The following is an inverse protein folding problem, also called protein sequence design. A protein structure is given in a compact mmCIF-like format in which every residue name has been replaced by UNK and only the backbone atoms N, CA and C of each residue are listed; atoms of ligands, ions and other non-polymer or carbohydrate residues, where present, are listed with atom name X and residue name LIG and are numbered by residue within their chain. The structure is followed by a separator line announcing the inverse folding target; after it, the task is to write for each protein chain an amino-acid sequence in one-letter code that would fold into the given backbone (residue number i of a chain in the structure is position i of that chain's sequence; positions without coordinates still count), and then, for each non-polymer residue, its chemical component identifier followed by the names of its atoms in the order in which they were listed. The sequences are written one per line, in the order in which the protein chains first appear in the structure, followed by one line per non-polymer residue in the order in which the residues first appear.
data_IF_061843773323
#
_entry.id   IF_061843773323
#
_cell.length_a   1.000
_cell.length_b   1.000
_cell.length_c   1.000
_cell.angle_alpha   90.00
_cell.angle_beta   90.00
_cell.angle_gamma   90.00
#
_symmetry.space_group_name_H-M   'P 1'
#
loop_
_entity.id
_entity.type
_entity.pdbx_description
1 polymer ?
#
# COMPACT_ATOMS: atom_id res chain seq x y z
N UNK A 1 -2.10 21.08 -18.73
CA UNK A 1 -1.66 20.05 -19.94
C UNK A 1 -0.96 18.90 -19.05
N UNK A 2 -1.23 17.50 -19.22
CA UNK A 2 -1.29 16.64 -18.43
C UNK A 2 0.18 16.14 -19.00
N UNK A 3 0.99 15.66 -17.50
CA UNK A 3 2.22 14.91 -17.69
C UNK A 3 2.21 13.57 -18.74
N UNK A 4 3.41 12.87 -19.30
CA UNK A 4 3.11 11.91 -20.47
C UNK A 4 2.63 10.82 -19.38
N UNK A 5 3.23 10.45 -18.01
CA UNK A 5 2.64 9.66 -16.69
C UNK A 5 1.02 9.58 -16.65
N UNK A 6 0.59 10.93 -16.71
CA UNK A 6 -0.87 11.08 -16.72
C UNK A 6 -1.79 10.48 -17.73
N UNK A 7 -1.29 10.65 -19.09
CA UNK A 7 -1.69 10.31 -20.24
C UNK A 7 -1.43 9.02 -20.45
N UNK A 8 -0.50 8.32 -20.04
CA UNK A 8 -0.20 6.95 -19.80
C UNK A 8 -1.27 6.30 -18.92
N UNK A 9 -0.92 6.77 -17.70
CA UNK A 9 -2.75 6.36 -16.87
C UNK A 9 -3.50 6.22 -17.16
N UNK A 10 -3.86 7.43 -18.07
CA UNK A 10 -5.34 7.61 -18.38
C UNK A 10 -6.12 6.59 -19.88
N UNK A 11 -5.00 6.22 -20.41
CA UNK A 11 -5.04 5.55 -21.85
C UNK A 11 -4.85 3.73 -21.60
N UNK A 12 -4.06 3.52 -20.37
CA UNK A 12 -4.08 2.10 -20.29
C UNK A 12 -4.90 1.73 -18.75
N UNK A 13 -5.19 2.55 -18.24
CA UNK A 13 -6.61 2.22 -17.27
C UNK A 13 -7.98 2.90 -17.27
N UNK A 14 -9.23 1.90 -16.69
CA UNK A 14 -10.02 2.28 -16.87
C UNK A 14 -11.15 2.73 -15.32
N UNK A 15 -12.05 3.20 -15.31
CA UNK A 15 -13.02 3.34 -14.29
C UNK A 15 -12.54 4.12 -12.87
N UNK A 16 -12.52 3.65 -11.97
CA UNK A 16 -12.64 3.95 -10.98
C UNK A 16 -10.97 3.59 -9.87
N UNK A 17 -10.65 2.47 -10.94
CA UNK A 17 -9.12 2.23 -10.72
C UNK A 17 -8.63 3.35 -11.05
N UNK A 18 -8.47 3.83 -12.65
CA UNK A 18 -8.00 5.24 -12.78
C UNK A 18 -8.32 6.71 -12.51
N UNK A 19 -9.61 6.69 -12.37
CA UNK A 19 -9.58 7.78 -11.86
C UNK A 19 -8.90 8.12 -9.83
N UNK A 20 -8.69 6.67 -9.65
CA UNK A 20 -7.89 6.79 -7.86
C UNK A 20 -6.10 6.61 -8.49
N UNK A 21 -5.71 6.33 -9.29
CA UNK A 21 -4.49 6.47 -9.68
C UNK A 21 -4.04 8.08 -10.60
N UNK A 22 -5.08 8.62 -10.75
CA UNK A 22 -4.95 10.03 -11.30
C UNK A 22 -5.30 10.60 -10.11
N UNK A 23 -6.25 10.59 -8.82
CA UNK A 23 -5.79 11.35 -8.02
C UNK A 23 -4.64 11.23 -7.11
N UNK A 24 -4.28 10.27 -7.17
CA UNK A 24 -2.45 9.83 -6.48
C UNK A 24 -1.54 10.55 -7.15
N UNK A 25 -1.47 10.25 -8.72
CA UNK A 25 -0.55 10.71 -8.90
C UNK A 25 -0.32 12.72 -9.38
N UNK A 26 -1.26 12.62 -8.86
CA UNK A 26 -1.47 14.65 -8.64
C UNK A 26 -0.29 14.83 -7.80
N UNK A 27 0.22 14.11 -6.68
CA UNK A 27 1.22 14.28 -5.35
C UNK A 27 0.62 15.06 -4.04
N UNK A 28 -0.86 14.89 -4.68
CA UNK A 28 -1.06 16.77 -3.47
C UNK A 28 -1.70 16.39 -2.40
N UNK A 29 -1.53 15.15 -1.51
CA UNK A 29 -2.16 14.71 -0.32
C UNK A 29 -1.92 15.70 0.81
N UNK A 30 -2.64 15.91 1.18
CA UNK A 30 -2.55 17.02 2.81
C UNK A 30 -1.69 16.80 3.43
N UNK A 31 -1.34 18.06 4.25
CA UNK A 31 -0.32 17.87 4.68
C UNK A 31 -0.94 19.10 6.51
N UNK A 32 -0.43 18.27 7.67
CA UNK A 32 -0.54 19.00 8.62
C UNK A 32 -1.51 18.39 9.88
N UNK A 33 -2.54 19.21 10.86
CA UNK A 33 -2.42 18.97 12.31
C UNK A 33 -4.31 17.97 11.67
N UNK A 34 -4.43 17.07 12.37
CA UNK A 34 -5.74 16.17 12.62
C UNK A 34 -6.89 16.92 13.24
N UNK A 35 -7.93 16.60 12.98
CA UNK A 35 -9.11 16.72 13.14
C UNK A 35 -10.23 15.62 13.32
N UNK A 36 -10.20 15.37 14.97
CA UNK A 36 -11.29 14.54 15.28
C UNK A 36 -12.51 14.28 14.22
N UNK A 37 -13.11 15.36 15.15
CA UNK A 37 -14.82 15.86 14.03
C UNK A 37 -14.42 15.64 12.91
N UNK A 38 -13.80 16.00 12.06
CA UNK A 38 -13.52 15.78 10.71
C UNK A 38 -13.20 14.60 10.13
N UNK A 39 -12.77 13.47 11.32
CA UNK A 39 -12.40 12.37 10.92
C UNK A 39 -13.79 11.24 10.94
N UNK A 40 -14.54 11.62 11.95
CA UNK A 40 -15.83 11.17 12.77
C UNK A 40 -16.78 11.21 11.07
N UNK A 41 -16.74 12.28 10.55
CA UNK A 41 -17.54 12.86 9.29
C UNK A 41 -16.75 11.59 8.11
N UNK A 42 -15.61 11.72 7.98
CA UNK A 42 -14.82 11.27 7.11
C UNK A 42 -15.10 9.85 7.09
N UNK A 43 -14.85 9.20 8.21
CA UNK A 43 -15.54 7.55 8.22
C UNK A 43 -17.11 7.29 7.89
N UNK A 44 -17.67 8.48 8.47
CA UNK A 44 -19.21 7.84 8.12
C UNK A 44 -19.15 7.55 6.53
N UNK A 45 -18.62 8.52 5.81
CA UNK A 45 -18.61 8.66 4.24
C UNK A 45 -17.82 7.76 4.38
N UNK A 46 -16.47 6.86 4.50
CA UNK A 46 -16.29 5.58 4.11
C UNK A 46 -17.12 4.33 4.33
N UNK A 47 -17.67 4.52 5.58
CA UNK A 47 -18.76 3.22 5.56
C UNK A 47 -19.72 3.30 5.00
N UNK A 48 -20.65 4.22 4.70
CA UNK A 48 -21.55 4.47 3.37
C UNK A 48 -21.24 3.96 2.12
N UNK A 49 -20.00 4.26 1.94
CA UNK A 49 -19.21 3.84 0.61
C UNK A 49 -18.90 2.30 0.37
N UNK A 50 -18.92 1.84 1.67
CA UNK A 50 -19.14 0.29 1.46
C UNK A 50 -20.55 -0.26 1.68
N UNK A 51 -21.49 0.29 2.22
CA UNK A 51 -22.52 0.14 2.06
C UNK A 51 -23.59 0.20 0.54
N UNK A 52 -23.29 1.68 0.34
CA UNK A 52 -24.46 1.85 -0.77
C UNK A 52 -23.55 1.26 -2.55
N UNK A 53 -21.83 1.57 -2.15
CA UNK A 53 -21.07 1.36 -3.66
C UNK A 53 -21.88 1.91 -5.29
N UNK A 54 -22.39 2.75 -4.71
CA UNK A 54 -22.69 3.57 -5.93
C UNK A 54 -20.94 4.18 -6.70
N UNK A 55 -21.26 4.59 -7.96
CA UNK A 55 -20.15 5.60 -8.40
C UNK A 55 -19.98 7.04 -7.46
N UNK A 56 -20.81 7.71 -6.81
CA UNK A 56 -20.63 8.54 -6.10
C UNK A 56 -20.15 8.79 -4.88
N UNK A 57 -20.42 7.22 -4.05
CA UNK A 57 -20.00 7.13 -3.25
C UNK A 57 -18.54 6.79 -3.15
N UNK A 58 -17.82 6.06 -4.25
CA UNK A 58 -16.93 5.37 -4.54
C UNK A 58 -15.54 6.71 -5.12
N UNK A 59 -16.75 7.63 -5.60
CA UNK A 59 -15.46 8.75 -5.87
C UNK A 59 -15.58 9.78 -4.65
N UNK A 60 -16.45 9.73 -3.71
CA UNK A 60 -15.88 10.27 -2.30
C UNK A 60 -14.84 9.33 -1.46
N UNK A 61 -14.95 7.76 -1.20
CA UNK A 61 -14.18 7.29 -0.74
C UNK A 61 -12.57 7.43 -1.49
N UNK A 62 -12.57 7.35 -2.70
CA UNK A 62 -11.51 7.62 -3.14
C UNK A 62 -10.46 9.20 -2.84
N UNK A 63 -11.85 10.35 -3.02
CA UNK A 63 -11.36 11.71 -2.54
C UNK A 63 -10.48 11.70 -1.03
N UNK A 64 -10.82 11.38 -0.07
CA UNK A 64 -10.94 10.74 1.21
C UNK A 64 -9.27 10.15 1.46
N UNK A 65 -9.51 9.08 0.59
CA UNK A 65 -8.14 7.95 0.60
C UNK A 65 -6.56 8.75 0.40
N UNK A 66 -7.14 9.41 -0.94
CA UNK A 66 -6.13 9.95 -1.50
C UNK A 66 -5.31 11.45 -1.46
N UNK A 67 -6.49 12.10 -0.92
CA UNK A 67 -6.07 13.82 -0.44
C UNK A 67 -6.05 13.92 1.21
N UNK A 68 -6.52 13.37 2.48
CA UNK A 68 -6.01 13.41 3.35
C UNK A 68 -4.71 13.02 4.22
N UNK A 69 -4.24 13.91 4.89
CA UNK A 69 -3.25 13.62 5.23
C UNK A 69 -2.99 11.92 6.19
N UNK A 70 -1.42 11.46 5.93
CA UNK A 70 -1.26 10.27 6.31
C UNK A 70 -1.77 10.30 7.95
N UNK A 71 -1.47 11.05 9.49
CA UNK A 71 -2.37 11.27 10.18
C UNK A 71 -3.38 11.52 10.08
N UNK A 72 -4.61 11.69 9.23
CA UNK A 72 -6.02 12.23 9.42
C UNK A 72 -6.31 11.15 9.11
N UNK A 73 -6.06 10.20 7.41
CA UNK A 73 -6.34 8.83 7.55
C UNK A 73 -6.41 8.01 8.91
N UNK A 74 -5.23 8.26 9.58
CA UNK A 74 -5.11 6.98 10.56
C UNK A 74 -6.22 7.15 11.51
N UNK A 75 -6.76 8.19 12.29
CA UNK A 75 -7.83 8.79 12.66
C UNK A 75 -8.98 8.73 12.28
N UNK A 76 -8.92 8.71 10.93
CA UNK A 76 -10.56 8.39 9.97
C UNK A 76 -10.83 6.62 10.21
N UNK A 77 -9.84 5.75 10.11
CA UNK A 77 -9.65 4.20 10.73
C UNK A 77 -10.01 4.10 11.81
N UNK A 78 -9.99 4.65 12.28
CA UNK A 78 -10.25 4.38 13.71
C UNK A 78 -11.54 4.70 14.10
N UNK A 79 -12.42 5.96 13.85
CA UNK A 79 -13.42 6.04 13.53
C UNK A 79 -14.57 5.18 12.84
N UNK A 80 -13.85 4.75 11.34
CA UNK A 80 -14.02 3.87 10.96
C UNK A 80 -14.64 2.75 11.47
N UNK A 81 -13.55 2.18 12.55
CA UNK A 81 -13.43 0.71 13.36
C UNK A 81 -14.81 0.81 14.17
N UNK A 82 -14.83 2.13 15.41
CA UNK A 82 -15.88 2.40 15.80
C UNK A 82 -16.88 3.01 15.33
N UNK A 83 -17.27 3.26 14.23
CA UNK A 83 -18.67 2.95 13.71
C UNK A 83 -19.15 1.91 12.90
N UNK A 84 -18.34 0.93 12.00
CA UNK A 84 -18.62 -0.05 11.62
C UNK A 84 -18.92 -1.36 12.12
N UNK A 85 -17.61 -1.25 13.31
CA UNK A 85 -16.94 -2.93 13.85
C UNK A 85 -16.37 -3.54 13.33
N UNK A 86 -15.70 -2.81 12.35
CA UNK A 86 -15.00 -3.85 10.84
C UNK A 86 -13.66 -3.29 10.67
N UNK A 87 -12.75 -3.65 10.25
CA UNK A 87 -11.45 -3.10 9.78
C UNK A 87 -11.80 -2.67 8.69
N UNK A 88 -10.80 -1.80 8.22
CA UNK A 88 -11.23 -0.89 6.90
C UNK A 88 -10.90 -1.94 5.82
N UNK A 89 -9.84 -2.71 6.37
CA UNK A 89 -9.21 -3.40 4.90
C UNK A 89 -10.58 -4.69 4.55
N UNK A 90 -10.48 -5.08 5.82
CA UNK A 90 -11.59 -6.44 6.00
C UNK A 90 -13.44 -5.63 4.61
N UNK A 91 -13.61 -4.55 5.32
CA UNK A 91 -14.75 -4.13 4.41
C UNK A 91 -14.33 -3.44 3.01
N UNK A 92 -13.44 -3.36 2.66
CA UNK A 92 -12.59 -3.00 1.65
C UNK A 92 -13.29 -4.22 1.21
N UNK A 93 -12.30 -5.68 1.23
CA UNK A 93 -12.18 -6.67 0.71
C UNK A 93 -13.63 -7.10 0.34
N UNK A 94 -14.98 -7.20 1.00
CA UNK A 94 -16.07 -7.46 1.15
C UNK A 94 -16.62 -6.57 -0.19
N UNK A 95 -16.52 -5.37 0.27
CA UNK A 95 -17.60 -4.55 -0.56
C UNK A 95 -17.38 -4.16 -2.04
N UNK A 96 -15.85 -4.19 -2.37
CA UNK A 96 -15.39 -4.01 -3.73
C UNK A 96 -14.31 -5.49 -4.06
N UNK A 97 -14.58 -5.70 -5.51
CA UNK A 97 -13.33 -6.22 -6.17
C UNK A 97 -12.42 -5.88 -7.36
N UNK A 98 -11.43 -6.75 -7.78
CA UNK A 98 -10.67 -6.75 -9.03
C UNK A 98 -9.24 -5.24 -8.07
N UNK A 99 -9.19 -4.95 -9.56
CA UNK A 99 -7.82 -4.29 -9.58
C UNK A 99 -8.17 -2.69 -8.47
N UNK A 100 -9.77 -2.06 -8.51
CA UNK A 100 -9.93 -1.53 -7.64
C UNK A 100 -9.89 -1.38 -6.24
N UNK A 101 -10.44 -2.82 -5.99
CA UNK A 101 -10.38 -2.90 -4.09
C UNK A 101 -8.58 -3.07 -4.02
N UNK A 102 -8.12 -4.07 -4.87
CA UNK A 102 -6.61 -3.74 -4.31
C UNK A 102 -5.48 -2.75 -4.23
N UNK A 103 -6.08 -1.58 -5.25
CA UNK A 103 -5.66 -0.42 -4.84
C UNK A 103 -5.84 0.35 -3.47
N UNK A 104 -7.45 0.22 -3.37
CA UNK A 104 -7.94 0.84 -1.64
C UNK A 104 -7.18 0.29 -1.04
N UNK A 105 -7.22 -1.22 -0.56
CA UNK A 105 -6.51 -1.75 -0.01
C UNK A 105 -4.85 -1.56 0.59
N UNK A 106 -4.10 -1.07 -0.94
CA UNK A 106 -2.78 -1.00 -1.13
C UNK A 106 -2.50 0.40 -0.06
N UNK A 107 -3.81 1.86 -0.47
CA UNK A 107 -3.60 2.93 0.42
C UNK A 107 -3.65 2.50 1.50
N UNK A 108 -4.69 1.90 2.13
CA UNK A 108 -5.05 1.97 3.59
C UNK A 108 -4.08 1.15 4.58
N UNK A 109 -3.15 -0.12 3.52
CA UNK A 109 -1.85 -0.44 4.15
C UNK A 109 -0.38 0.62 4.32
N UNK A 110 -0.47 1.28 3.16
CA UNK A 110 0.65 2.31 2.90
C UNK A 110 0.70 3.29 4.21
N UNK A 111 -0.54 3.58 4.68
CA UNK A 111 -1.26 4.64 5.36
C UNK A 111 -0.62 4.05 6.60
N UNK A 112 -1.39 2.61 6.83
CA UNK A 112 -1.26 2.34 8.71
C UNK A 112 0.59 1.80 8.62
N UNK A 113 0.55 0.98 7.91
CA UNK A 113 2.56 0.64 7.99
C UNK A 113 2.72 0.38 6.76
N UNK A 114 3.89 1.56 6.32
CA UNK A 114 4.34 1.25 4.58
C UNK A 114 5.45 0.23 4.64
N UNK A 115 6.15 -0.15 5.54
CA UNK A 115 7.50 -0.86 5.45
C UNK A 115 6.45 -2.51 5.87
N UNK A 116 5.73 -2.57 6.27
CA UNK A 116 4.76 -3.78 6.44
C UNK A 116 4.21 -3.88 5.31
N UNK A 117 3.68 -3.38 4.23
CA UNK A 117 2.80 -3.74 3.15
C UNK A 117 4.08 -3.69 2.41
N UNK A 118 5.12 -3.32 2.28
CA UNK A 118 6.34 -3.80 1.54
C UNK A 118 6.86 -5.47 1.50
N UNK A 119 6.92 -5.67 3.47
CA UNK A 119 7.40 -7.04 3.48
C UNK A 119 6.31 -7.95 3.31
N UNK A 120 4.69 -7.39 3.08
CA UNK A 120 3.83 -8.52 2.62
C UNK A 120 3.99 -8.54 1.25
N UNK A 121 4.39 -7.45 0.36
CA UNK A 121 4.50 -7.46 -1.27
C UNK A 121 6.11 -8.57 -1.54
N UNK A 122 6.88 -8.25 -0.65
CA UNK A 122 8.11 -8.89 -0.62
C UNK A 122 7.98 -10.89 -0.62
N UNK A 123 6.92 -11.12 0.60
CA UNK A 123 6.61 -12.29 0.78
C UNK A 123 6.00 -13.17 -0.20
N UNK A 124 4.85 -12.57 -0.72
CA UNK A 124 3.76 -12.79 -1.59
C UNK A 124 4.88 -13.02 -2.95
N UNK A 125 5.58 -12.33 -3.28
CA UNK A 125 6.66 -12.32 -4.39
C UNK A 125 7.47 -13.05 -4.58
N UNK A 126 7.82 -13.90 -3.38
CA UNK A 126 9.17 -14.51 -2.94
C UNK A 126 8.18 -16.22 -2.94
N UNK A 127 6.82 -16.27 -2.24
CA UNK A 127 6.66 -17.73 -1.91
C UNK A 127 5.15 -17.98 -2.74
N UNK A 128 4.19 -16.68 -2.58
CA UNK A 128 2.92 -16.98 -4.05
C UNK A 128 3.22 -17.09 -4.98
N UNK A 129 3.52 -16.21 -5.51
CA UNK A 129 4.18 -16.52 -7.09
C UNK A 129 5.25 -16.68 -7.62
N UNK A 130 5.76 -17.55 -6.92
CA UNK A 130 7.16 -18.65 -7.89
C UNK A 130 8.26 -17.43 -7.78
N UNK A 131 8.44 -16.89 -6.56
CA UNK A 131 9.75 -15.81 -7.25
C UNK A 131 9.81 -14.85 -8.18
N UNK A 132 8.25 -13.87 -8.16
CA UNK A 132 8.24 -12.97 -8.58
C UNK A 132 9.46 -11.81 -9.13
N UNK A 133 10.67 -11.99 -10.15
CA UNK A 133 11.86 -11.41 -10.15
C UNK A 133 11.38 -9.90 -10.28
N UNK A 134 10.53 -9.51 -10.95
CA UNK A 134 9.95 -8.09 -11.09
C UNK A 134 9.82 -7.57 -9.99
N UNK A 135 9.19 -7.80 -9.39
CA UNK A 135 8.41 -7.33 -7.42
C UNK A 135 9.72 -7.22 -6.60
N UNK A 136 10.26 -8.50 -6.88
CA UNK A 136 11.44 -8.35 -5.59
C UNK A 136 12.74 -7.15 -6.06
N UNK A 137 13.10 -7.12 -7.11
CA UNK A 137 14.06 -6.08 -7.91
C UNK A 137 13.57 -4.78 -7.83
N UNK A 138 12.53 -4.44 -8.19
CA UNK A 138 11.77 -3.20 -8.14
C UNK A 138 11.82 -2.70 -6.53
N UNK A 139 11.19 -3.18 -5.40
CA UNK A 139 11.04 -3.26 -4.07
C UNK A 139 12.68 -2.77 -3.27
N UNK A 140 13.26 -4.26 -4.06
CA UNK A 140 14.50 -4.00 -2.84
C UNK A 140 15.67 -2.99 -3.47
N UNK A 141 15.52 -2.45 -4.74
CA UNK A 141 16.69 -1.64 -5.32
C UNK A 141 15.20 -0.11 -4.84
N UNK A 142 13.97 0.23 -5.28
CA UNK A 142 13.55 1.37 -5.08
C UNK A 142 13.47 1.75 -3.13
N UNK A 143 13.71 0.88 -2.53
CA UNK A 143 13.58 0.90 -0.62
C UNK A 143 14.79 1.02 -0.40
N UNK A 144 15.99 0.71 -0.99
CA UNK A 144 16.92 0.36 -0.40
C UNK A 144 17.75 1.62 0.45
N UNK A 145 17.96 2.36 0.25
CA UNK A 145 17.98 3.23 0.49
C UNK A 145 16.81 4.50 1.61
N UNK A 146 15.96 3.98 2.14
CA UNK A 146 14.86 4.92 2.38
C UNK A 146 14.53 4.18 3.94
N UNK A 147 13.75 2.64 3.42
CA UNK A 147 13.20 2.08 4.34
C UNK A 147 13.45 0.62 4.70
N UNK A 148 14.27 -0.20 3.93
CA UNK A 148 14.84 -1.49 3.73
C UNK A 148 15.38 -2.30 4.77
N UNK A 149 15.43 -1.19 6.07
CA UNK A 149 15.94 -1.65 7.57
C UNK A 149 14.18 -2.02 8.01
N UNK A 150 13.62 -1.07 8.25
CA UNK A 150 12.36 -0.95 8.58
C UNK A 150 11.20 -2.41 8.09
N UNK A 151 11.39 -2.73 6.94
CA UNK A 151 10.95 -3.93 6.18
C UNK A 151 11.79 -5.00 6.09
N UNK A 152 12.84 -4.90 6.16
CA UNK A 152 13.31 -6.44 6.51
C UNK A 152 12.91 -6.79 8.28
N UNK A 153 13.01 -5.65 9.51
CA UNK A 153 12.16 -5.96 10.60
C UNK A 153 11.08 -6.63 10.20
N UNK A 154 9.83 -6.02 10.14
CA UNK A 154 8.29 -6.06 9.38
C UNK A 154 8.22 -7.55 8.96
N UNK A 155 9.28 -7.76 8.12
CA UNK A 155 9.08 -9.15 7.32
C UNK A 155 9.33 -10.22 8.38
N UNK A 156 10.47 -9.84 9.28
CA UNK A 156 11.38 -11.30 10.47
C UNK A 156 9.90 -11.65 11.09
N UNK A 157 9.29 -10.00 11.42
CA UNK A 157 8.34 -10.07 12.72
C UNK A 157 6.75 -10.59 12.27
N UNK A 158 6.48 -10.46 11.41
CA UNK A 158 5.06 -11.50 10.58
C UNK A 158 5.46 -12.88 9.83
N UNK A 159 7.16 -13.12 9.51
CA UNK A 159 6.79 -14.41 9.01
C UNK A 159 8.12 -15.18 9.59
N UNK A 160 8.42 -15.09 11.01
CA UNK A 160 9.67 -15.34 11.37
C UNK A 160 11.02 -16.21 10.61
N UNK A 161 11.13 -15.96 9.73
CA UNK A 161 12.36 -16.19 8.36
C UNK A 161 12.64 -14.79 8.20
N UNK A 162 13.79 -14.40 7.63
CA UNK A 162 14.69 -12.90 7.95
C UNK A 162 14.19 -12.86 6.24
N UNK A 163 14.01 -11.64 5.54
CA UNK A 163 14.07 -11.49 3.70
C UNK A 163 15.01 -12.19 3.16
N UNK A 164 16.42 -11.91 3.66
CA UNK A 164 18.03 -12.59 3.51
C UNK A 164 17.83 -13.88 3.25
N UNK A 165 17.23 -14.55 4.26
CA UNK A 165 17.25 -16.05 4.27
C UNK A 165 15.71 -16.45 3.43
N UNK A 166 14.95 -16.12 3.21
CA UNK A 166 14.26 -16.61 1.53
C UNK A 166 15.08 -16.00 0.60
N UNK A 167 15.37 -14.53 0.74
CA UNK A 167 16.40 -14.61 -0.73
C UNK A 167 17.50 -15.66 -1.36
N UNK A 168 18.44 -16.02 -0.15
CA UNK A 168 19.31 -17.32 -0.48
C UNK A 168 18.82 -18.52 -0.69
N UNK A 169 17.50 -18.96 -0.22
CA UNK A 169 16.51 -20.30 -0.52
C UNK A 169 16.12 -20.21 -1.87
N UNK A 170 15.74 -19.03 -2.49
CA UNK A 170 15.01 -18.86 -3.96
C UNK A 170 15.66 -18.40 -4.78
N UNK A 171 16.68 -17.41 -4.55
CA UNK A 171 17.74 -17.11 -5.89
C UNK A 171 19.01 -18.03 -5.80
N UNK A 172 19.72 -17.93 -6.94
CA UNK A 172 21.00 -18.33 -7.14
C UNK A 172 22.05 -17.58 -8.17
N UNK A 173 23.49 -17.70 -7.81
CA UNK A 173 24.06 -17.30 -8.49
C UNK A 173 24.30 -15.75 -8.43
N UNK A 174 25.06 -15.38 -9.44
CA UNK A 174 25.38 -13.83 -9.59
C UNK A 174 23.78 -12.97 -9.06
N UNK A 175 22.60 -13.21 -9.95
CA UNK A 175 21.97 -12.48 -8.68
C UNK A 175 21.14 -12.40 -7.82
N UNK A 176 21.65 -13.85 -7.00
CA UNK A 176 21.31 -13.86 -5.41
C UNK A 176 22.44 -12.88 -4.85
N UNK A 177 23.38 -13.15 -5.34
CA UNK A 177 24.64 -12.09 -4.62
C UNK A 177 24.16 -11.17 -4.57
N UNK A 178 23.39 -9.97 -5.53
CA UNK A 178 23.57 -8.99 -6.02
C UNK A 178 21.95 -8.39 -5.20
N UNK A 179 20.73 -9.33 -4.92
CA UNK A 179 19.65 -9.01 -4.31
C UNK A 179 20.11 -9.15 -2.49
N UNK A 180 21.36 -10.21 -1.95
CA UNK A 180 21.65 -10.17 -0.54
C UNK A 180 22.31 -9.15 -0.47
N UNK A 181 23.50 -8.42 -1.18
CA UNK A 181 24.39 -7.40 -1.30
C UNK A 181 23.31 -6.23 -0.88
N UNK A 182 22.34 -5.97 -1.65
CA UNK A 182 21.14 -4.79 -1.55
C UNK A 182 20.46 -4.89 -0.30
N UNK A 183 20.05 -6.10 0.19
CA UNK A 183 19.08 -6.36 0.86
C UNK A 183 19.84 -6.76 2.67
N UNK A 184 21.32 -6.59 2.38
CA UNK A 184 22.16 -6.53 3.58
C UNK A 184 22.29 -5.12 4.18
N UNK A 185 22.20 -4.41 3.30
CA UNK A 185 22.97 -2.47 3.57
C UNK A 185 24.24 -2.60 3.38
N UNK A 186 24.25 -1.39 4.79
CA UNK A 186 25.51 -0.97 4.99
C UNK A 186 25.99 -1.83 6.49
N UNK A 187 25.11 -3.26 6.83
CA UNK A 187 24.46 -3.31 8.27
C UNK A 187 25.47 -4.67 7.65
N UNK A 188 26.75 -5.35 8.50
CA UNK A 188 26.87 -6.96 8.53
C UNK A 188 25.80 -7.34 9.43
N UNK A 189 24.42 -7.88 9.31
CA UNK A 189 24.05 -8.64 10.33
C UNK A 189 24.21 -10.11 10.65
N UNK A 190 25.43 -10.30 11.32
CA UNK A 190 25.52 -11.69 11.56
C UNK A 190 24.12 -12.40 12.14
#
# INVERSE_FOLDING_TARGET
MWSDLQEDIYSETSGHFRDTLMNLVQGTREEGYTNPAMAAQDAMVLWEACQQKTGEHKTMLQMILCNKSYQQLWMVFQEFQNISGQDMVDAINECYDGYFQELLVAIVLCVRDKPAFFAYRLYSAIHEFGFHNKTVIRILIARSEIDLMNIRKRYKERYGKSLFHDIKNFASGHYEKALLAICAGDVEDY
#
